data_IF_975524352489
#
_entry.id   IF_975524352489
#
_cell.length_a   1.000
_cell.length_b   1.000
_cell.length_c   1.000
_cell.angle_alpha   90.00
_cell.angle_beta   90.00
_cell.angle_gamma   90.00
#
_symmetry.space_group_name_H-M   'P 1'
#
loop_
_entity.id
_entity.type
_entity.pdbx_description
1 polymer ?
#
# COMPACT_ATOMS: atom_id res chain seq x y z
N UNK A 1 18.30 -0.75 -0.19
CA UNK A 1 16.72 -0.78 -1.38
C UNK A 1 15.70 -0.69 -0.64
N UNK A 2 15.10 0.28 -1.14
CA UNK A 2 13.66 0.71 -0.73
C UNK A 2 13.13 0.36 -1.50
N UNK A 3 11.83 -0.75 -0.91
CA UNK A 3 10.76 -1.80 -1.85
C UNK A 3 9.92 -1.12 -1.22
N UNK A 4 8.87 -0.88 -2.43
CA UNK A 4 7.08 -0.47 -1.95
C UNK A 4 6.55 -1.23 -2.39
N UNK A 5 5.36 -2.18 -1.95
CA UNK A 5 4.28 -2.88 -2.56
C UNK A 5 3.15 -2.36 -2.17
N UNK A 6 2.34 -2.09 -3.77
CA UNK A 6 0.82 -1.68 -3.87
C UNK A 6 -0.15 -2.65 -3.96
N UNK A 7 -1.04 -2.94 -3.32
CA UNK A 7 -2.02 -3.82 -3.91
C UNK A 7 -3.47 -3.25 -3.86
N UNK A 8 -4.48 -4.47 -4.58
CA UNK A 8 -5.77 -4.04 -4.37
C UNK A 8 -6.88 -5.04 -3.96
N UNK A 9 -6.48 -6.65 -4.41
CA UNK A 9 -6.48 -7.43 -3.98
C UNK A 9 -6.36 -8.81 -3.05
N UNK A 10 -6.48 -9.57 -3.05
CA UNK A 10 -6.11 -11.06 -1.87
C UNK A 10 -4.88 -11.56 -2.63
N UNK A 11 -4.54 -11.75 -3.95
CA UNK A 11 -3.84 -12.28 -4.55
C UNK A 11 -2.09 -11.12 -4.15
N UNK A 12 -2.59 -9.83 -3.63
CA UNK A 12 -1.35 -9.25 -3.58
C UNK A 12 -0.57 -9.55 -2.12
N UNK A 13 -1.27 -10.14 -1.16
CA UNK A 13 -1.47 -10.01 0.11
C UNK A 13 0.55 -10.52 0.44
N UNK A 14 0.97 -11.47 -0.63
CA UNK A 14 2.50 -12.02 -0.27
C UNK A 14 3.59 -10.71 -0.71
N UNK A 15 3.06 -10.12 -1.63
CA UNK A 15 3.20 -8.77 -1.88
C UNK A 15 3.44 -7.91 -1.24
N UNK A 16 2.95 -7.49 -0.47
CA UNK A 16 2.12 -6.12 0.68
C UNK A 16 3.41 -6.86 1.74
N UNK A 17 3.34 -8.13 2.39
CA UNK A 17 4.06 -8.64 3.30
C UNK A 17 5.58 -8.31 3.15
N UNK A 18 6.17 -9.13 1.84
CA UNK A 18 7.51 -8.88 1.71
C UNK A 18 7.97 -7.57 1.43
N UNK A 19 7.32 -6.77 1.22
CA UNK A 19 7.78 -5.06 0.71
C UNK A 19 8.44 -4.24 1.40
N UNK A 20 7.85 -4.50 2.84
CA UNK A 20 8.56 -4.04 4.07
C UNK A 20 8.12 -2.55 4.44
N UNK A 21 6.65 -2.17 3.16
CA UNK A 21 6.20 -0.70 2.95
C UNK A 21 5.35 -0.62 2.00
N UNK A 22 3.80 -1.60 2.84
CA UNK A 22 2.85 -1.84 1.94
C UNK A 22 2.12 -0.65 1.88
N UNK A 23 1.01 -0.70 0.72
CA UNK A 23 0.13 0.31 0.55
C UNK A 23 -1.04 -0.27 -0.47
N UNK A 24 -1.82 -0.01 0.44
CA UNK A 24 -3.22 -0.84 0.09
C UNK A 24 -4.20 0.49 -0.27
N UNK A 25 -5.08 0.60 -1.53
CA UNK A 25 -5.65 1.48 -2.52
C UNK A 25 -6.69 1.83 -2.15
N UNK A 26 -7.97 2.55 -1.91
CA UNK A 26 -9.21 2.37 -1.20
C UNK A 26 -9.85 1.92 -2.40
N UNK A 27 -10.10 1.95 -2.91
CA UNK A 27 -10.78 0.28 -4.14
C UNK A 27 -10.30 -1.02 -3.75
N UNK A 28 -9.39 -1.19 -2.98
CA UNK A 28 -9.00 -2.53 -2.62
C UNK A 28 -10.46 -3.13 -1.96
N UNK A 29 -10.15 -4.79 -2.17
CA UNK A 29 -11.41 -5.81 -1.63
C UNK A 29 -11.19 -5.91 -0.42
N UNK A 30 -12.20 -6.24 0.30
CA UNK A 30 -12.49 -6.28 1.33
C UNK A 30 -11.53 -7.47 2.12
N UNK A 31 -11.01 -8.43 1.66
CA UNK A 31 -10.06 -9.05 2.12
C UNK A 31 -8.78 -8.89 1.74
N UNK A 32 -8.52 -8.00 1.42
CA UNK A 32 -7.32 -7.14 1.18
C UNK A 32 -6.80 -6.12 2.63
N UNK A 33 -8.15 -5.74 2.48
CA UNK A 33 -8.60 -4.47 3.67
C UNK A 33 -7.78 -4.80 5.14
N UNK A 34 -8.11 -5.90 5.65
CA UNK A 34 -8.06 -6.39 6.64
C UNK A 34 -6.64 -6.92 7.31
N UNK A 35 -5.42 -6.32 5.97
CA UNK A 35 -4.02 -5.83 6.28
C UNK A 35 -4.32 -4.88 6.99
N UNK A 36 -2.98 -4.85 8.11
CA UNK A 36 -2.93 -3.80 9.31
C UNK A 36 -1.14 -4.01 9.53
N UNK A 37 -1.15 -3.26 9.84
CA UNK A 37 0.13 -3.03 10.33
C UNK A 37 1.25 -1.73 10.29
N UNK A 38 2.27 -1.58 11.14
CA UNK A 38 3.51 -0.53 11.49
C UNK A 38 4.30 -0.02 9.67
N UNK A 39 4.08 -1.19 9.20
CA UNK A 39 4.50 -1.23 7.40
C UNK A 39 2.99 -1.42 6.45
N UNK A 40 1.87 -0.73 6.81
CA UNK A 40 0.89 -1.21 6.02
C UNK A 40 0.01 0.30 6.13
N UNK A 41 0.25 1.06 5.10
CA UNK A 41 -0.29 2.49 4.68
C UNK A 41 -1.73 2.03 3.98
N UNK A 42 -3.11 2.55 4.46
CA UNK A 42 -3.90 2.80 3.98
C UNK A 42 -4.48 3.96 2.72
N UNK A 43 -4.20 4.28 1.38
CA UNK A 43 -4.62 5.36 0.63
C UNK A 43 -6.00 5.57 0.73
N UNK A 44 -6.31 6.87 1.42
CA UNK A 44 -7.84 7.35 0.68
C UNK A 44 -7.62 7.65 -0.63
N UNK A 45 -7.01 7.31 -1.14
CA UNK A 45 -7.26 7.46 -2.69
C UNK A 45 -7.50 5.92 -3.57
N UNK A 46 -7.90 5.93 -5.05
CA UNK A 46 -8.12 4.99 -5.57
C UNK A 46 -6.94 4.82 -6.65
N UNK A 47 -6.85 3.66 -7.52
CA UNK A 47 -5.73 3.16 -8.26
C UNK A 47 -4.62 3.81 -7.60
N UNK A 48 -4.18 4.56 -9.29
CA UNK A 48 -2.71 5.06 -9.16
C UNK A 48 -2.62 6.43 -8.43
N UNK A 49 -3.63 6.70 -7.85
CA UNK A 49 -3.77 8.02 -7.30
C UNK A 49 -3.59 7.54 -6.24
N UNK A 50 -3.80 6.37 -4.84
CA UNK A 50 -3.40 5.91 -3.84
C UNK A 50 -2.06 5.59 -3.34
N UNK A 51 -1.22 4.90 -5.11
CA UNK A 51 0.14 4.65 -4.86
C UNK A 51 0.83 5.38 -4.62
N UNK A 52 0.64 6.84 -5.63
CA UNK A 52 1.09 7.76 -5.50
C UNK A 52 0.98 8.78 -3.67
N UNK A 53 -0.43 8.63 -3.14
CA UNK A 53 -0.30 9.10 -1.59
C UNK A 53 0.91 8.14 -0.99
N UNK A 54 0.39 6.67 -1.54
CA UNK A 54 1.40 5.99 -0.19
C UNK A 54 3.15 6.57 -0.30
N UNK A 55 3.85 6.63 -1.88
CA UNK A 55 4.88 7.00 -1.55
C UNK A 55 5.00 8.45 -1.35
N UNK A 56 3.87 9.54 -1.11
CA UNK A 56 4.63 10.10 -0.11
C UNK A 56 4.51 10.51 1.09
N UNK A 57 3.66 9.38 1.46
CA UNK A 57 3.49 8.80 3.08
C UNK A 57 4.52 8.14 3.81
N UNK A 58 5.85 7.66 2.26
CA UNK A 58 6.80 6.45 3.22
C UNK A 58 7.84 7.05 2.70
N UNK A 59 7.92 8.10 2.00
CA UNK A 59 8.97 9.02 1.29
C UNK A 59 9.34 10.47 2.23
N UNK A 60 8.27 10.55 2.96
CA UNK A 60 8.32 11.93 3.79
C UNK A 60 8.35 13.11 2.97
N UNK A 61 7.88 12.73 1.65
CA UNK A 61 8.28 14.17 1.06
C UNK A 61 9.03 14.44 -0.15
N UNK A 62 10.29 13.05 0.06
CA UNK A 62 11.41 13.01 -1.13
C UNK A 62 10.53 12.29 -1.93
N UNK A 63 9.61 13.00 -3.08
CA UNK A 63 9.34 12.22 -4.04
C UNK A 63 10.03 13.50 -5.21
#
# INVERSE_FOLDING_TARGET
ERLFGAGDSGNDTTLLQESGRGIIVSNALPELKVLNGPTIYHSPHRFAAGVLDGLQHWLNGEL
#
